data_IF_760974151607
#
_entry.id   IF_760974151607
#
_cell.length_a   1.000
_cell.length_b   1.000
_cell.length_c   1.000
_cell.angle_alpha   90.00
_cell.angle_beta   90.00
_cell.angle_gamma   90.00
#
_symmetry.space_group_name_H-M   'P 1'
#
loop_
_entity.id
_entity.type
_entity.pdbx_description
1 polymer ?
#
# COMPACT_ATOMS: atom_id res chain seq x y z
N UNK A 1 21.34 9.09 1.14
CA UNK A 1 21.35 8.16 1.93
C UNK A 1 22.24 8.02 3.06
N UNK A 2 23.56 9.26 2.57
CA UNK A 2 24.34 10.14 3.71
C UNK A 2 23.73 10.36 4.92
N UNK A 3 22.35 12.00 4.36
CA UNK A 3 22.35 12.55 5.31
C UNK A 3 21.35 11.82 6.55
N UNK A 4 21.17 10.61 6.27
CA UNK A 4 19.85 9.59 7.25
C UNK A 4 21.03 9.02 7.93
N UNK A 5 22.29 8.81 7.42
CA UNK A 5 23.24 8.33 7.84
C UNK A 5 23.93 8.79 9.52
N UNK A 6 23.79 10.01 8.91
CA UNK A 6 24.52 11.52 9.88
C UNK A 6 23.38 12.05 10.93
N UNK A 7 22.16 11.58 10.56
CA UNK A 7 20.99 11.80 11.28
C UNK A 7 20.53 13.68 11.01
N UNK A 8 21.05 13.95 9.61
CA UNK A 8 20.44 15.06 8.86
C UNK A 8 19.31 15.10 8.35
N UNK A 9 18.76 16.20 8.36
CA UNK A 9 16.95 16.09 7.82
C UNK A 9 17.28 15.99 6.27
N UNK A 10 16.99 15.46 5.31
CA UNK A 10 16.76 15.39 4.28
C UNK A 10 16.40 16.71 3.41
N UNK A 11 17.02 16.43 2.11
CA UNK A 11 16.85 17.39 1.36
C UNK A 11 14.89 17.79 0.85
N UNK A 12 14.43 19.18 1.26
CA UNK A 12 12.77 19.12 0.98
C UNK A 12 12.53 18.49 -0.56
N UNK A 13 13.25 18.00 -1.11
CA UNK A 13 13.18 17.58 -2.67
C UNK A 13 13.36 16.04 -2.52
N UNK A 14 13.50 15.51 -1.63
CA UNK A 14 13.43 14.01 -1.45
C UNK A 14 11.99 13.96 -1.17
N UNK A 15 11.36 12.39 -1.94
CA UNK A 15 10.26 12.46 -1.95
C UNK A 15 9.81 12.08 -0.14
N UNK A 16 10.38 11.32 0.69
CA UNK A 16 10.61 11.12 1.85
C UNK A 16 10.60 12.06 3.01
N UNK A 17 11.00 12.96 2.44
CA UNK A 17 11.23 13.77 3.71
C UNK A 17 10.39 14.48 4.32
N UNK A 18 9.29 14.89 3.74
CA UNK A 18 8.03 15.04 4.45
C UNK A 18 7.30 14.35 5.35
N UNK A 19 7.56 13.04 5.82
CA UNK A 19 7.31 11.90 6.65
C UNK A 19 8.56 11.38 7.73
N UNK A 20 9.71 12.50 7.93
CA UNK A 20 10.45 12.58 8.50
C UNK A 20 10.99 10.80 9.04
N UNK A 21 11.62 10.82 7.70
CA UNK A 21 12.50 9.50 7.98
C UNK A 21 13.58 9.45 8.54
N UNK A 22 13.95 8.00 9.41
CA UNK A 22 14.97 7.94 10.07
C UNK A 22 15.47 6.63 9.66
N UNK A 23 16.87 6.53 9.91
CA UNK A 23 17.79 4.97 9.55
C UNK A 23 17.67 4.22 11.08
N UNK A 24 17.31 3.14 10.84
CA UNK A 24 17.42 2.46 11.61
C UNK A 24 17.85 0.81 11.47
N UNK A 25 19.21 0.07 12.04
CA UNK A 25 19.62 -1.23 11.82
C UNK A 25 19.40 -1.30 10.06
N UNK A 26 20.04 -0.09 9.35
CA UNK A 26 20.08 -0.48 7.94
C UNK A 26 18.97 -0.21 7.01
N UNK A 27 17.55 -0.08 7.93
CA UNK A 27 16.66 0.03 6.94
C UNK A 27 15.70 1.86 7.47
N UNK A 28 15.40 2.13 6.49
CA UNK A 28 14.44 3.68 6.65
C UNK A 28 13.33 3.11 7.08
N UNK A 29 13.12 3.80 7.86
CA UNK A 29 11.66 3.44 8.96
C UNK A 29 10.68 5.15 8.95
N UNK A 30 9.60 5.27 9.16
CA UNK A 30 8.85 6.86 9.33
C UNK A 30 8.12 6.67 10.91
N UNK A 31 8.61 7.57 11.27
CA UNK A 31 8.41 8.18 12.81
C UNK A 31 6.71 8.59 12.91
N UNK A 32 5.17 7.89 12.95
CA UNK A 32 4.35 8.30 12.84
C UNK A 32 3.53 8.70 14.39
N UNK A 33 3.78 7.90 15.51
CA UNK A 33 3.23 8.69 16.88
C UNK A 33 4.18 8.89 17.69
N UNK A 34 4.53 9.84 17.83
CA UNK A 34 6.04 9.89 18.95
C UNK A 34 5.33 10.07 20.50
N UNK A 35 4.00 10.36 20.63
CA UNK A 35 3.20 9.95 21.48
C UNK A 35 2.37 9.22 22.01
N UNK A 36 2.20 8.27 21.46
CA UNK A 36 1.42 6.89 21.96
C UNK A 36 1.99 5.90 22.24
N UNK A 37 1.27 5.21 23.51
CA UNK A 37 1.71 4.21 24.41
C UNK A 37 2.09 3.03 23.39
N UNK A 38 2.63 3.05 22.12
CA UNK A 38 2.65 1.76 21.48
C UNK A 38 4.36 1.22 21.92
N UNK A 39 4.34 0.00 21.62
CA UNK A 39 5.86 -0.63 21.64
C UNK A 39 6.89 0.17 20.39
N UNK A 40 8.17 0.48 20.66
CA UNK A 40 9.11 0.99 19.77
C UNK A 40 8.80 0.23 18.22
N UNK A 41 8.67 -0.99 17.84
CA UNK A 41 8.56 -1.38 16.86
C UNK A 41 7.28 -1.41 16.00
N UNK A 42 5.88 -1.16 16.93
CA UNK A 42 4.88 -0.53 16.12
C UNK A 42 4.48 1.11 16.06
N UNK A 43 5.58 1.90 16.49
CA UNK A 43 5.52 2.90 16.59
C UNK A 43 6.51 3.34 14.55
N UNK A 44 7.44 2.68 14.60
CA UNK A 44 8.16 2.58 13.41
C UNK A 44 7.84 1.80 12.48
N UNK A 45 7.04 1.97 11.45
CA UNK A 45 7.20 1.14 10.23
C UNK A 45 8.23 1.08 9.03
N UNK A 46 8.62 -0.21 8.51
CA UNK A 46 9.41 -0.11 7.85
C UNK A 46 9.11 0.66 6.32
N UNK A 47 9.72 1.64 5.66
CA UNK A 47 9.19 2.32 4.78
C UNK A 47 10.23 1.34 3.15
N UNK A 48 8.93 1.06 2.62
CA UNK A 48 9.16 0.37 1.41
C UNK A 48 8.54 0.75 0.06
N UNK A 49 9.50 0.75 -1.04
CA UNK A 49 8.93 0.98 -2.28
C UNK A 49 8.28 0.57 -3.18
N UNK A 50 7.04 1.70 -3.51
CA UNK A 50 5.56 0.31 -4.07
C UNK A 50 5.76 0.18 -5.42
N UNK A 51 6.78 0.41 -6.42
CA UNK A 51 7.39 -0.37 -6.78
C UNK A 51 8.07 -1.55 -6.99
N UNK A 52 8.51 -2.09 -5.89
CA UNK A 52 9.41 -3.04 -5.61
C UNK A 52 8.67 -4.85 -5.51
N UNK A 53 9.24 -5.67 -6.15
CA UNK A 53 8.47 -6.49 -6.79
C UNK A 53 8.59 -7.52 -5.15
N UNK A 54 8.66 -7.21 -4.15
CA UNK A 54 8.48 -7.75 -2.67
C UNK A 54 7.19 -7.33 -2.48
N UNK A 55 7.32 -5.73 -2.50
CA UNK A 55 6.20 -5.04 -2.50
C UNK A 55 4.72 -5.45 -2.96
N UNK A 56 4.60 -5.79 -4.30
CA UNK A 56 3.96 -6.37 -5.46
C UNK A 56 3.14 -7.43 -4.64
N UNK A 57 4.14 -8.35 -4.55
CA UNK A 57 3.65 -9.96 -4.28
C UNK A 57 3.13 -9.95 -2.47
N UNK A 58 3.51 -9.46 -1.53
CA UNK A 58 3.22 -8.46 -0.81
C UNK A 58 1.43 -8.59 -0.58
N UNK A 59 1.39 -7.51 -1.32
CA UNK A 59 -0.13 -7.00 -1.68
C UNK A 59 -0.96 -7.78 -2.11
N UNK A 60 -0.42 -8.76 -3.35
CA UNK A 60 -0.88 -9.59 -4.17
C UNK A 60 -1.33 -10.64 -3.18
N UNK A 61 -0.59 -11.06 -1.82
CA UNK A 61 -0.98 -12.54 -1.11
C UNK A 61 -2.31 -11.47 0.14
N UNK A 62 -2.02 -10.53 0.74
CA UNK A 62 -3.10 -9.83 1.77
C UNK A 62 -4.53 -9.51 0.61
N UNK A 63 -4.15 -9.73 -0.63
CA UNK A 63 -5.34 -9.55 -1.49
C UNK A 63 -6.47 -10.67 -1.66
N UNK A 64 -5.43 -12.03 -1.64
CA UNK A 64 -6.53 -12.86 -1.58
C UNK A 64 -6.79 -13.28 -0.19
N UNK A 65 -5.71 -12.75 0.92
CA UNK A 65 -5.92 -13.06 2.04
C UNK A 65 -7.31 -12.25 2.67
N UNK A 66 -7.31 -11.20 2.13
CA UNK A 66 -8.70 -10.36 2.76
C UNK A 66 -10.12 -10.67 1.94
N UNK A 67 -9.84 -11.40 1.07
CA UNK A 67 -11.52 -12.24 0.20
C UNK A 67 -11.86 -10.69 -0.84
N UNK A 68 -10.53 -10.40 -1.27
CA UNK A 68 -10.92 -9.48 -2.53
C UNK A 68 -11.35 -8.21 -1.76
N UNK A 69 -11.24 -7.66 -0.50
CA UNK A 69 -12.16 -6.66 -0.21
C UNK A 69 -11.02 -5.16 -0.76
N UNK A 70 -11.67 -4.25 -0.43
CA UNK A 70 -11.28 -2.87 -1.49
C UNK A 70 -9.97 -2.13 -0.82
N UNK A 71 -9.76 -0.71 -1.28
CA UNK A 71 -8.29 -0.55 -1.23
C UNK A 71 -8.30 0.39 0.27
N UNK A 72 -9.70 0.55 0.83
CA UNK A 72 -9.75 0.84 2.45
C UNK A 72 -9.39 -0.01 3.55
N UNK A 73 -9.58 -1.18 3.79
CA UNK A 73 -9.22 -2.18 4.51
C UNK A 73 -7.97 -2.45 4.28
N UNK A 74 -7.46 -2.49 2.92
CA UNK A 74 -5.95 -3.03 2.73
C UNK A 74 -4.71 -1.71 3.34
N UNK A 75 -5.75 -0.53 3.22
CA UNK A 75 -4.86 0.89 3.01
C UNK A 75 -4.28 0.04 5.03
N UNK A 76 -5.50 0.30 6.23
CA UNK A 76 -5.90 -0.43 7.54
C UNK A 76 -4.76 -1.52 7.73
N UNK A 77 -4.94 -2.71 7.21
CA UNK A 77 -3.90 -3.99 7.09
C UNK A 77 -2.40 -3.35 7.18
N UNK A 78 -2.38 -3.37 6.35
CA UNK A 78 -0.72 -2.83 5.44
C UNK A 78 0.17 -1.59 6.18
N UNK A 79 -0.42 -0.66 6.74
CA UNK A 79 -0.45 0.26 7.86
C UNK A 79 -0.03 -0.27 8.79
N UNK A 80 -0.43 -0.75 9.87
CA UNK A 80 -0.03 -1.85 11.13
C UNK A 80 1.20 -2.20 10.81
N UNK A 81 1.88 -2.64 9.76
CA UNK A 81 2.86 -3.13 9.24
C UNK A 81 3.94 -2.70 8.51
N UNK A 82 3.97 -1.75 7.65
CA UNK A 82 4.23 -1.36 6.19
C UNK A 82 4.15 0.08 6.15
N UNK A 83 4.93 0.51 5.82
CA UNK A 83 4.93 2.11 5.26
C UNK A 83 5.37 1.88 3.57
N UNK A 84 4.16 1.62 3.00
CA UNK A 84 4.45 1.81 1.69
C UNK A 84 4.70 3.39 0.61
N UNK A 85 5.38 3.70 0.35
CA UNK A 85 5.61 4.95 -0.80
C UNK A 85 4.54 4.60 -1.95
N UNK A 86 3.73 5.39 -1.77
CA UNK A 86 2.40 5.56 -2.71
C UNK A 86 1.88 4.31 -2.78
N UNK A 87 1.21 3.78 -1.81
CA UNK A 87 0.76 2.88 -1.33
C UNK A 87 -0.22 2.48 -1.83
N UNK A 88 -1.05 3.66 -2.24
CA UNK A 88 -2.34 3.70 -2.34
C UNK A 88 -2.25 3.23 -3.51
N UNK A 89 -1.63 3.72 -4.51
CA UNK A 89 -1.16 3.34 -6.28
C UNK A 89 -0.89 2.06 -6.29
N UNK A 90 0.13 1.47 -5.78
CA UNK A 90 0.51 0.52 -5.40
C UNK A 90 -0.66 -0.69 -5.48
N UNK A 91 -1.63 -1.02 -4.39
CA UNK A 91 -2.88 -1.50 -4.12
C UNK A 91 -3.46 -1.32 -5.08
N UNK A 92 -3.82 -0.02 -5.83
CA UNK A 92 -4.67 -0.35 -6.90
C UNK A 92 -4.60 -0.41 -8.03
N UNK A 93 -2.95 -0.77 -8.40
CA UNK A 93 -2.41 -1.23 -9.36
C UNK A 93 -2.47 -2.83 -9.51
N UNK A 94 -2.69 -3.55 -8.45
CA UNK A 94 -2.58 -5.06 -8.08
C UNK A 94 -4.37 -5.15 -8.40
N UNK A 95 -5.07 -4.58 -7.58
CA UNK A 95 -6.57 -4.63 -7.48
C UNK A 95 -7.19 -5.02 -9.24
N UNK A 96 -6.75 -3.85 -9.69
CA UNK A 96 -7.21 -3.59 -11.01
C UNK A 96 -6.60 -4.39 -11.62
N UNK A 97 -5.25 -5.68 -11.87
CA UNK A 97 -4.97 -6.45 -12.27
C UNK A 97 -5.44 -8.15 -11.79
N UNK A 98 -6.67 -8.07 -10.89
CA UNK A 98 -6.98 -8.88 -10.01
C UNK A 98 -8.24 -9.29 -11.06
N UNK A 99 -8.26 -10.49 -11.43
CA UNK A 99 -9.20 -11.21 -12.43
C UNK A 99 -10.92 -11.47 -11.89
N UNK A 100 -11.17 -11.57 -10.60
CA UNK A 100 -11.85 -11.45 -9.37
C UNK A 100 -12.25 -10.56 -9.60
N UNK A 101 -12.17 -9.82 -9.26
CA UNK A 101 -12.28 -8.05 -9.00
C UNK A 101 -12.48 -7.58 -10.44
N UNK A 102 -12.26 -7.79 -11.67
CA UNK A 102 -12.99 -7.18 -12.68
C UNK A 102 -14.23 -7.81 -13.04
N UNK A 103 -14.15 -8.80 -12.94
CA UNK A 103 -15.33 -9.93 -13.01
C UNK A 103 -16.25 -9.20 -12.13
N UNK A 104 -16.66 -9.32 -10.68
CA UNK A 104 -17.27 -8.41 -10.03
C UNK A 104 -17.46 -7.16 -10.46
N UNK A 105 -16.92 -6.65 -10.62
CA UNK A 105 -17.06 -5.32 -10.74
C UNK A 105 -17.76 -4.76 -12.98
N UNK A 106 -17.65 -5.52 -13.20
CA UNK A 106 -17.90 -5.98 -15.18
C UNK A 106 -19.85 -5.23 -15.03
N UNK A 107 -19.81 -4.74 -15.14
CA UNK A 107 -21.36 -3.89 -16.15
C UNK A 107 -22.11 -5.74 -16.48
N UNK A 108 -23.51 -5.93 -15.93
CA UNK A 108 -24.02 -6.65 -16.28
C UNK A 108 -24.09 -6.32 -18.02
N UNK A 109 -24.07 -7.45 -18.82
CA UNK A 109 -24.45 -7.08 -20.12
C UNK A 109 -26.00 -6.30 -20.78
N UNK A 110 -25.99 -5.50 -21.32
CA UNK A 110 -27.45 -5.07 -21.43
C UNK A 110 -28.30 -6.53 -22.19
N UNK A 111 -28.79 -7.22 -21.97
CA UNK A 111 -29.19 -7.89 -23.13
C UNK A 111 -30.79 -7.76 -23.74
N UNK A 112 -30.37 -7.89 -25.23
CA UNK A 112 -30.76 -7.44 -26.16
C UNK A 112 -31.68 -8.49 -26.28
N UNK A 113 -33.68 -8.32 -26.12
CA UNK A 113 -34.23 -9.69 -25.93
C UNK A 113 -34.25 -9.52 -27.56
N UNK A 114 -34.56 -10.77 -28.17
CA UNK A 114 -35.24 -10.78 -29.66
C UNK A 114 -36.27 -10.52 -29.70
N UNK A 115 -37.19 -10.24 -30.77
CA UNK A 115 -38.41 -10.42 -30.45
C UNK A 115 -38.82 -12.09 -31.02
N UNK A 116 -39.75 -11.83 -29.33
CA UNK A 116 -40.58 -13.61 -29.88
C UNK A 116 -41.41 -13.23 -30.44
N UNK A 117 -41.23 -15.20 -31.07
CA UNK A 117 -42.36 -15.33 -32.28
C UNK A 117 -43.85 -15.60 -32.00
N UNK A 118 -44.94 -15.13 -32.96
CA UNK A 118 -45.88 -14.88 -32.87
C UNK A 118 -46.86 -16.08 -32.68
#
# INVERSE_FOLDING_TARGET
>A
MEALRNNRPLPPTAKIARFNPFLKNNQIRLGRLQFAPLSADVRHLLLLEGNHPFVRQLIKNTHVNLHHLGTKIFLSELHSDFSILRGRQAIKKVIHKCLPCKLSKSKCGNQIEGPLPS
#
